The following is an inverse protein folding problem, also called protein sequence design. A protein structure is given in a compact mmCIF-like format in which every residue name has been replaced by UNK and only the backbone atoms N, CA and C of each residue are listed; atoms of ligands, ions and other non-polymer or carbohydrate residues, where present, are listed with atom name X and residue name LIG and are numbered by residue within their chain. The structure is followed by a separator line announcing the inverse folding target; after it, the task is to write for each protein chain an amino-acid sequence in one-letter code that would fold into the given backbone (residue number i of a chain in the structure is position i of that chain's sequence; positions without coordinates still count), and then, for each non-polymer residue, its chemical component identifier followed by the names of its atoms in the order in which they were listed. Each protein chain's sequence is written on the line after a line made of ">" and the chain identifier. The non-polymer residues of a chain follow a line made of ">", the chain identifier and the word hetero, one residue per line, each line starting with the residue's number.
data_IF_431150881049
#
_entry.id   IF_431150881049
#
_cell.length_a   1.000
_cell.length_b   1.000
_cell.length_c   1.000
_cell.angle_alpha   90.00
_cell.angle_beta   90.00
_cell.angle_gamma   90.00
#
_symmetry.space_group_name_H-M   'P 1'
#
loop_
_entity.id
_entity.type
_entity.pdbx_description
1 polymer ?
#
# COMPACT_ATOMS: atom_id res chain seq x y z
N UNK A 1 -12.26 22.60 34.83
CA UNK A 1 -11.64 21.39 33.99
C UNK A 1 -11.46 21.61 32.62
N UNK A 2 -10.04 21.81 32.56
CA UNK A 2 -9.78 22.04 30.79
C UNK A 2 -9.27 20.59 30.35
N UNK A 3 -10.14 20.07 29.84
CA UNK A 3 -10.14 18.40 29.33
C UNK A 3 -9.14 19.01 28.13
N UNK A 4 -7.91 18.64 28.02
CA UNK A 4 -6.46 18.55 27.11
C UNK A 4 -6.92 17.23 26.12
N UNK A 5 -7.55 17.68 24.98
CA UNK A 5 -8.09 16.38 24.01
C UNK A 5 -6.02 16.56 23.42
N UNK A 6 -5.80 15.30 23.67
CA UNK A 6 -4.34 14.81 23.05
C UNK A 6 -4.86 14.25 21.66
N UNK A 7 -4.20 14.87 20.95
CA UNK A 7 -4.04 14.33 19.54
C UNK A 7 -2.95 13.57 19.01
N UNK A 8 -3.33 12.46 18.87
CA UNK A 8 -2.28 11.29 18.15
C UNK A 8 -1.98 11.36 16.94
N UNK A 9 -0.84 10.99 16.22
CA UNK A 9 -0.44 11.31 14.47
C UNK A 9 0.19 9.50 14.48
N UNK A 10 -0.16 9.26 13.13
CA UNK A 10 0.58 8.55 12.66
C UNK A 10 0.74 9.09 11.23
N UNK A 11 2.05 8.47 10.57
CA UNK A 11 2.42 8.66 9.39
C UNK A 11 2.57 7.47 8.45
N UNK A 12 2.47 7.38 7.46
CA UNK A 12 3.04 6.64 6.34
C UNK A 12 3.46 6.83 5.05
N UNK A 13 4.54 6.68 4.28
CA UNK A 13 5.08 6.44 3.38
C UNK A 13 4.42 6.01 1.85
N UNK A 14 4.15 6.98 0.66
CA UNK A 14 3.82 6.64 -0.44
C UNK A 14 4.46 5.11 -1.25
N UNK A 15 3.98 4.42 -1.78
CA UNK A 15 4.83 3.89 -3.07
C UNK A 15 4.74 4.55 -4.20
N UNK A 16 5.42 4.37 -5.08
CA UNK A 16 5.63 5.05 -6.88
C UNK A 16 5.09 3.46 -7.62
N UNK A 17 4.78 2.86 -7.27
CA UNK A 17 4.13 1.53 -8.16
C UNK A 17 5.18 0.06 -7.30
N UNK A 18 6.20 -0.79 -7.95
CA UNK A 18 6.11 -2.16 -7.44
C UNK A 18 7.03 -2.34 -8.64
N UNK A 19 7.99 -2.90 -8.14
CA UNK A 19 9.12 -3.46 -8.44
C UNK A 19 8.65 -5.02 -9.06
N UNK A 20 7.64 -5.64 -9.07
CA UNK A 20 7.42 -6.97 -9.29
C UNK A 20 5.57 -6.75 -8.94
N UNK A 21 4.56 -6.80 -9.47
CA UNK A 21 3.59 -7.85 -9.41
C UNK A 21 3.13 -8.82 -10.52
N UNK A 22 2.30 -9.34 -10.03
CA UNK A 22 1.51 -10.22 -10.80
C UNK A 22 1.21 -11.18 -10.17
N UNK A 23 0.37 -12.52 -10.82
CA UNK A 23 -0.15 -13.66 -10.33
C UNK A 23 1.12 -15.03 -10.54
N UNK A 24 1.56 -15.44 -9.43
CA UNK A 24 2.29 -17.09 -9.00
C UNK A 24 1.77 -17.48 -8.29
N UNK A 25 2.10 -19.22 -9.02
CA UNK A 25 1.52 -20.58 -8.50
C UNK A 25 -0.12 -20.29 -7.48
N UNK A 26 -1.18 -19.26 -8.10
CA UNK A 26 -2.62 -19.08 -7.87
C UNK A 26 -2.69 -18.13 -7.77
N UNK A 27 -1.95 -17.16 -6.71
CA UNK A 27 -2.19 -16.01 -5.92
C UNK A 27 -1.65 -14.90 -6.32
N UNK A 28 -2.12 -13.61 -6.31
CA UNK A 28 -1.21 -11.92 -6.52
C UNK A 28 -0.37 -11.96 -5.50
N UNK A 29 0.55 -11.16 -6.23
CA UNK A 29 1.68 -11.26 -5.39
C UNK A 29 2.19 -9.80 -5.93
N UNK A 30 3.30 -9.16 -4.94
CA UNK A 30 3.94 -7.76 -5.71
C UNK A 30 5.18 -7.61 -4.49
N UNK A 31 5.90 -6.81 -4.93
CA UNK A 31 6.80 -6.24 -4.05
C UNK A 31 7.09 -4.45 -4.27
N UNK A 32 6.18 -3.76 -2.96
CA UNK A 32 6.17 -2.03 -3.89
C UNK A 32 7.35 -2.12 -2.94
N UNK A 33 8.17 -0.32 -3.09
CA UNK A 33 8.94 0.55 -2.37
C UNK A 33 8.68 1.63 -2.03
N UNK A 34 8.86 1.55 -0.79
CA UNK A 34 8.44 3.27 -0.46
C UNK A 34 9.21 4.53 -0.62
N UNK A 35 8.46 5.55 -1.30
CA UNK A 35 8.65 6.77 -1.62
C UNK A 35 9.14 7.94 -0.16
N UNK A 36 9.40 8.89 -0.42
CA UNK A 36 9.78 9.93 0.27
C UNK A 36 8.58 10.79 0.54
N UNK A 37 7.65 10.67 0.14
CA UNK A 37 5.95 11.22 0.27
C UNK A 37 5.17 10.67 1.45
N UNK A 38 4.74 11.33 2.08
CA UNK A 38 4.11 11.00 3.20
C UNK A 38 2.85 11.59 3.33
N UNK A 39 1.26 10.56 3.94
CA UNK A 39 0.43 10.87 4.26
C UNK A 39 0.30 11.29 6.10
N UNK A 40 -0.03 11.62 6.32
CA UNK A 40 -0.16 11.70 8.13
C UNK A 40 -1.72 11.83 8.59
N UNK A 41 -1.65 11.28 9.27
CA UNK A 41 -3.04 11.09 10.05
C UNK A 41 -2.99 11.93 11.16
N UNK A 42 -4.01 12.64 11.58
CA UNK A 42 -4.67 13.59 12.94
C UNK A 42 -5.47 12.53 13.85
N UNK A 43 -5.37 11.88 14.80
CA UNK A 43 -7.36 11.39 15.35
C UNK A 43 -7.09 12.61 16.98
N UNK A 44 -8.26 12.73 17.22
CA UNK A 44 -8.57 12.99 18.64
C UNK A 44 -9.82 12.65 18.86
N UNK A 45 -10.01 12.57 20.31
CA UNK A 45 -11.38 11.92 21.25
C UNK A 45 -11.96 13.19 20.95
N UNK A 46 -13.13 13.38 20.33
CA UNK A 46 -14.15 14.21 20.47
C UNK A 46 -15.64 13.61 20.84
N UNK A 47 -16.20 14.56 21.68
CA UNK A 47 -17.79 13.72 21.66
C UNK A 47 -18.47 15.22 21.00
N UNK A 48 -19.58 14.20 20.25
CA UNK A 48 -20.48 14.97 19.37
C UNK A 48 -19.45 15.44 17.94
N UNK A 49 -18.62 14.67 17.14
CA UNK A 49 -17.90 14.55 16.04
C UNK A 49 -18.48 14.70 14.88
N UNK A 50 -18.40 15.79 14.18
CA UNK A 50 -18.64 15.76 13.37
C UNK A 50 -17.33 15.57 11.72
N UNK A 51 -16.08 15.48 12.44
CA UNK A 51 -15.56 15.04 11.45
C UNK A 51 -14.89 14.04 11.23
N UNK A 52 -15.30 13.10 10.55
CA UNK A 52 -15.67 11.49 10.00
C UNK A 52 -13.95 11.32 9.47
N UNK A 53 -13.61 12.21 8.88
CA UNK A 53 -13.09 11.70 7.46
C UNK A 53 -13.07 11.03 6.37
N UNK A 54 -12.00 10.94 5.63
CA UNK A 54 -12.40 9.70 4.45
C UNK A 54 -12.58 8.26 4.61
N UNK A 55 -13.60 8.11 3.82
CA UNK A 55 -14.91 6.71 4.35
C UNK A 55 -13.72 5.43 4.75
N UNK A 56 -12.49 5.33 3.60
CA UNK A 56 -11.67 4.24 4.45
C UNK A 56 -10.96 4.13 4.91
N UNK A 57 -9.95 5.55 5.71
CA UNK A 57 -9.79 6.01 6.71
C UNK A 57 -10.42 5.98 7.96
N UNK A 58 -11.72 6.19 7.99
CA UNK A 58 -12.45 6.01 9.15
C UNK A 58 -12.88 4.61 8.94
N UNK A 59 -12.78 3.58 8.51
CA UNK A 59 -12.94 2.39 8.11
C UNK A 59 -11.78 1.57 9.03
N UNK A 60 -10.50 2.46 9.23
CA UNK A 60 -8.93 1.93 9.19
C UNK A 60 -9.69 2.10 11.29
N UNK A 61 -9.78 2.94 11.31
CA UNK A 61 -10.25 2.77 12.87
C UNK A 61 -11.04 1.95 13.60
N UNK A 62 -12.14 1.67 12.79
CA UNK A 62 -13.09 0.20 13.17
C UNK A 62 -12.14 -0.64 13.67
N UNK A 63 -11.55 -0.73 12.30
CA UNK A 63 -10.76 -2.13 12.18
C UNK A 63 -9.92 -2.37 13.27
N UNK A 64 -9.35 -1.14 13.99
CA UNK A 64 -8.41 -1.38 14.78
C UNK A 64 -8.92 -1.44 16.30
N UNK A 65 -10.33 -0.90 16.63
CA UNK A 65 -10.89 -1.15 17.47
C UNK A 65 -11.78 -2.14 17.67
N UNK A 66 -12.64 -2.99 16.59
CA UNK A 66 -12.15 -4.57 16.37
C UNK A 66 -11.49 -5.39 17.14
N UNK A 67 -10.18 -4.81 16.23
CA UNK A 67 -9.04 -5.78 16.99
C UNK A 67 -8.48 -5.81 18.10
N UNK A 68 -8.89 -4.81 18.83
CA UNK A 68 -8.69 -4.86 20.74
C UNK A 68 -9.65 -4.91 20.92
N UNK A 69 -10.74 -5.17 20.57
CA UNK A 69 -12.54 -5.84 21.22
C UNK A 69 -12.72 -4.23 22.00
N UNK A 70 -12.64 -3.04 21.12
CA UNK A 70 -13.07 -2.09 21.60
C UNK A 70 -14.74 -1.64 21.29
N UNK A 71 -15.67 -1.20 21.18
CA UNK A 71 -16.59 -1.10 20.78
C UNK A 71 -16.67 -0.30 19.56
N UNK A 72 -17.34 -0.44 18.27
CA UNK A 72 -16.93 -0.05 17.21
C UNK A 72 -18.15 1.52 16.66
N UNK A 73 -18.67 1.51 17.73
CA UNK A 73 -19.77 2.54 18.24
C UNK A 73 -19.00 4.06 18.94
N UNK A 74 -17.79 3.35 19.56
CA UNK A 74 -17.15 4.35 20.34
C UNK A 74 -15.97 5.39 19.07
N UNK A 75 -15.75 4.78 17.70
CA UNK A 75 -15.27 5.30 16.98
C UNK A 75 -15.72 6.54 16.38
N UNK A 76 -17.16 6.76 16.48
CA UNK A 76 -17.49 7.99 16.18
C UNK A 76 -17.47 9.14 16.65
N UNK A 77 -16.99 8.99 18.03
CA UNK A 77 -16.00 9.62 18.87
C UNK A 77 -14.49 10.16 18.23
N UNK A 78 -14.25 9.82 17.30
CA UNK A 78 -12.97 10.05 16.90
C UNK A 78 -12.85 10.86 15.68
N UNK A 79 -12.54 12.00 15.76
CA UNK A 79 -12.50 13.14 15.07
C UNK A 79 -11.09 12.52 14.21
N UNK A 80 -11.22 12.79 12.74
CA UNK A 80 -9.94 12.52 11.93
C UNK A 80 -9.72 13.72 10.86
N UNK A 81 -8.17 13.78 10.60
CA UNK A 81 -7.61 14.72 9.61
C UNK A 81 -6.48 14.10 9.23
N UNK A 82 -6.56 13.80 7.56
CA UNK A 82 -5.56 13.53 6.81
C UNK A 82 -5.01 14.94 6.01
N UNK A 83 -3.42 14.42 6.05
CA UNK A 83 -2.76 15.72 5.18
C UNK A 83 -1.79 14.53 4.79
N UNK A 84 -1.91 14.58 3.28
CA UNK A 84 -1.40 13.93 2.49
C UNK A 84 -0.85 14.62 1.57
N UNK A 85 0.46 14.55 0.50
CA UNK A 85 1.07 15.21 0.03
C UNK A 85 1.18 14.29 -1.38
N UNK A 86 0.35 13.14 -1.52
CA UNK A 86 0.81 12.19 -2.02
C UNK A 86 -0.44 12.12 -3.25
N UNK A 87 -0.14 12.33 -4.68
CA UNK A 87 -1.14 12.33 -5.62
C UNK A 87 -2.19 11.41 -5.85
N UNK A 88 -3.21 11.94 -6.22
CA UNK A 88 -4.66 10.98 -5.83
C UNK A 88 -5.00 10.26 -7.33
N UNK A 89 -5.02 8.83 -7.22
CA UNK A 89 -5.44 8.28 -8.76
C UNK A 89 -4.02 8.46 -9.35
N UNK A 90 -2.91 8.29 -9.03
CA UNK A 90 -1.84 8.25 -9.91
C UNK A 90 -1.03 7.15 -9.56
N UNK A 91 -1.21 5.83 -8.98
CA UNK A 91 -0.52 4.73 -8.63
C UNK A 91 0.58 4.89 -7.49
N UNK A 92 0.16 5.63 -6.73
CA UNK A 92 1.24 6.28 -5.76
C UNK A 92 0.85 5.95 -3.89
N UNK A 93 -0.47 4.76 -4.05
CA UNK A 93 -0.43 4.26 -3.01
C UNK A 93 -1.09 5.48 -2.01
N UNK A 94 -1.69 6.58 -2.32
CA UNK A 94 -2.40 7.42 -1.73
C UNK A 94 -3.27 6.89 -0.66
N UNK A 95 -4.27 6.13 -0.86
CA UNK A 95 -5.24 5.33 0.20
C UNK A 95 -4.27 4.29 1.03
N UNK A 96 -3.26 3.71 0.46
CA UNK A 96 -2.95 2.78 1.80
C UNK A 96 -2.21 3.52 2.46
N UNK A 97 -1.58 4.67 1.81
CA UNK A 97 -0.40 5.83 3.09
C UNK A 97 -1.73 6.04 4.10
N UNK A 98 -2.92 6.23 3.56
CA UNK A 98 -3.93 6.94 4.38
C UNK A 98 -4.04 6.36 5.63
N UNK A 99 -4.77 4.88 5.20
CA UNK A 99 -5.24 4.13 5.69
C UNK A 99 -3.87 3.56 6.88
N UNK A 100 -2.54 3.31 5.85
CA UNK A 100 -1.37 3.11 7.60
C UNK A 100 -1.51 4.36 8.85
N UNK A 101 -1.47 5.45 8.13
CA UNK A 101 -0.98 6.90 9.00
C UNK A 101 -2.73 6.46 9.82
N UNK A 102 -3.93 6.44 9.06
CA UNK A 102 -5.02 6.03 10.37
C UNK A 102 -4.59 5.09 11.38
N UNK A 103 -4.21 4.17 10.61
CA UNK A 103 -4.10 2.68 11.73
C UNK A 103 -3.03 3.51 13.06
N UNK A 104 -1.92 3.76 12.33
CA UNK A 104 -0.75 4.03 13.23
C UNK A 104 -1.31 5.44 14.06
N UNK A 105 -1.79 6.09 13.99
CA UNK A 105 -2.70 7.35 14.96
C UNK A 105 -3.19 6.28 15.70
N UNK A 106 -4.37 5.80 15.14
CA UNK A 106 -5.47 5.06 16.26
C UNK A 106 -5.27 4.30 17.27
N UNK A 107 -3.77 3.44 16.89
CA UNK A 107 -3.33 2.58 17.68
C UNK A 107 -2.35 3.75 18.73
N UNK A 108 -1.62 4.45 18.33
CA UNK A 108 -1.27 5.77 19.63
C UNK A 108 -2.53 5.95 21.00
N UNK A 109 -3.75 6.47 20.35
CA UNK A 109 -4.58 7.15 21.09
C UNK A 109 -5.15 5.77 21.78
N UNK A 110 -5.02 4.73 21.80
CA UNK A 110 -5.09 3.40 22.31
C UNK A 110 -4.13 3.12 23.18
N UNK A 111 -3.07 3.26 23.07
CA UNK A 111 -1.87 3.14 23.56
C UNK A 111 -1.75 1.88 23.52
N UNK A 112 -1.96 1.02 21.95
CA UNK A 112 -1.22 -0.31 21.73
C UNK A 112 -0.60 -0.73 20.60
N UNK A 113 0.49 -1.25 20.47
CA UNK A 113 1.43 -1.88 18.92
C UNK A 113 0.81 -2.53 18.58
N UNK A 114 1.40 -2.75 17.17
CA UNK A 114 0.98 -3.89 15.84
C UNK A 114 2.14 -3.96 15.40
N UNK A 115 2.45 -5.30 14.77
CA UNK A 115 3.58 -5.45 13.93
C UNK A 115 3.68 -4.93 12.61
N UNK A 116 4.59 -4.85 12.11
CA UNK A 116 4.27 -3.99 10.45
C UNK A 116 3.39 -5.36 9.65
N UNK A 117 3.59 -6.81 10.17
CA UNK A 117 2.60 -7.31 9.37
C UNK A 117 1.20 -7.99 9.88
N UNK A 118 1.15 -7.24 11.34
CA UNK A 118 -0.29 -7.51 11.43
C UNK A 118 -1.03 -5.89 11.05
N UNK A 119 -0.44 -4.63 11.11
CA UNK A 119 -0.54 -3.54 10.19
C UNK A 119 -0.93 -4.24 8.83
N UNK A 120 -0.59 -4.57 8.12
CA UNK A 120 -0.62 -5.22 6.66
C UNK A 120 -1.84 -6.07 6.38
N UNK A 121 -2.01 -6.75 7.52
CA UNK A 121 -3.09 -7.76 7.52
C UNK A 121 -4.26 -7.07 7.75
N UNK A 122 -4.17 -6.36 8.78
CA UNK A 122 -5.57 -5.36 9.00
C UNK A 122 -5.57 -4.39 8.01
N UNK A 123 -5.00 -3.43 7.56
CA UNK A 123 -5.50 -2.98 6.04
C UNK A 123 -6.12 -3.28 5.04
N UNK A 124 -5.64 -4.80 4.39
CA UNK A 124 -6.05 -5.20 3.56
C UNK A 124 -7.40 -5.86 3.65
N UNK A 125 -7.74 -6.10 5.16
CA UNK A 125 -9.30 -6.29 5.07
C UNK A 125 -9.88 -5.15 4.87
N UNK A 126 -9.83 -3.95 4.77
CA UNK A 126 -9.95 -2.35 3.59
C UNK A 126 -10.56 -2.55 2.60
N UNK A 127 -9.01 -3.02 2.08
CA UNK A 127 -8.87 -2.85 0.53
C UNK A 127 -7.28 -3.47 0.38
N UNK A 128 -7.24 -4.09 -1.04
CA UNK A 128 -5.96 -4.74 -1.34
C UNK A 128 -5.06 -3.88 -1.31
N UNK A 129 -3.83 -3.62 -0.45
CA UNK A 129 -2.85 -2.88 -0.01
C UNK A 129 -1.64 -3.47 -0.57
N UNK A 130 -0.87 -2.38 -0.62
CA UNK A 130 0.80 -2.59 -0.72
C UNK A 130 1.51 -2.79 0.34
N UNK A 131 3.17 -3.44 -0.25
CA UNK A 131 3.36 -3.76 1.04
C UNK A 131 4.36 -2.39 1.43
N UNK A 132 3.99 -1.53 1.94
CA UNK A 132 4.49 0.11 2.03
C UNK A 132 4.90 -0.08 3.55
N UNK A 133 4.32 -1.02 4.28
CA UNK A 133 4.49 -1.60 5.84
C UNK A 133 5.57 -2.05 6.49
N UNK A 134 5.65 -2.68 5.25
CA UNK A 134 6.88 -3.79 5.84
C UNK A 134 8.27 -3.37 5.46
N UNK A 135 9.28 -3.17 6.64
CA UNK A 135 10.15 -2.86 6.54
C UNK A 135 11.17 -3.34 5.21
N UNK A 136 10.91 -4.24 4.74
CA UNK A 136 11.99 -5.07 4.12
C UNK A 136 11.62 -5.17 2.47
N UNK A 137 12.02 -4.71 1.22
CA UNK A 137 11.20 -5.82 0.02
C UNK A 137 10.87 -7.32 0.06
N UNK A 138 9.73 -7.63 -0.16
CA UNK A 138 9.17 -8.41 0.31
C UNK A 138 7.89 -9.31 -0.85
N UNK A 139 7.93 -10.25 -1.03
CA UNK A 139 7.23 -11.08 -1.89
C UNK A 139 5.53 -10.81 -1.27
N UNK A 140 5.00 -10.22 -1.47
CA UNK A 140 3.61 -10.05 -0.61
C UNK A 140 1.96 -10.41 -1.03
N UNK A 141 1.46 -9.95 -0.36
CA UNK A 141 0.31 -10.93 -0.94
C UNK A 141 -0.79 -9.68 -0.56
N UNK A 142 -1.11 -8.87 -1.91
CA UNK A 142 -2.12 -7.56 -1.43
C UNK A 142 -3.28 -7.85 -0.76
N UNK A 143 -4.10 -9.18 -0.90
CA UNK A 143 -5.33 -9.29 -0.80
C UNK A 143 -5.57 -10.29 0.48
N UNK A 144 -4.40 -10.21 1.41
CA UNK A 144 -4.77 -10.56 2.44
C UNK A 144 -3.54 -10.42 3.88
N UNK A 145 -2.49 -9.35 3.36
CA UNK A 145 -1.27 -8.28 3.81
C UNK A 145 -0.81 -9.76 3.98
N UNK A 146 0.06 -10.29 3.77
CA UNK A 146 0.16 -11.79 4.23
C UNK A 146 2.33 -11.51 3.41
N UNK A 147 3.35 -11.40 4.19
CA UNK A 147 4.23 -11.87 3.19
C UNK A 147 4.54 -13.26 3.50
N UNK A 148 5.14 -13.39 2.07
CA UNK A 148 5.46 -14.70 2.09
C UNK A 148 7.12 -15.19 2.10
N UNK A 149 7.69 -13.92 1.46
CA UNK A 149 9.47 -13.63 1.60
C UNK A 149 10.27 -12.41 1.85
N UNK A 150 10.79 -12.30 2.53
CA UNK A 150 11.29 -11.21 2.76
C UNK A 150 12.78 -11.48 1.53
N UNK A 151 13.03 -10.35 0.79
CA UNK A 151 14.08 -10.36 -0.44
C UNK A 151 15.49 -9.37 0.32
N UNK A 152 15.04 -8.14 1.23
CA UNK A 152 15.94 -7.58 1.97
C UNK A 152 16.04 -6.38 1.50
N UNK A 153 16.84 -5.53 1.89
CA UNK A 153 16.11 -3.81 0.89
C UNK A 153 17.47 -3.21 0.08
N UNK A 154 16.88 -2.73 -0.92
CA UNK A 154 17.40 -2.14 -2.05
C UNK A 154 18.16 -1.15 -1.35
N UNK A 155 19.95 -0.68 -2.01
CA UNK A 155 20.46 0.32 -1.34
C UNK A 155 20.36 1.57 -2.33
N UNK A 156 20.34 2.74 -1.50
CA UNK A 156 20.19 3.97 -2.49
C UNK A 156 19.43 3.97 -3.74
N UNK A 157 18.24 3.80 -3.82
CA UNK A 157 17.52 3.51 -4.76
C UNK A 157 17.16 5.32 -4.88
N UNK A 158 16.86 5.63 -6.18
CA UNK A 158 16.27 6.92 -6.45
C UNK A 158 15.40 6.65 -7.60
N UNK A 159 14.48 7.11 -7.49
CA UNK A 159 13.09 6.74 -8.78
C UNK A 159 12.60 8.27 -9.20
N UNK A 160 12.75 7.83 -10.41
CA UNK A 160 12.34 9.59 -11.26
C UNK A 160 11.09 9.34 -11.50
N UNK A 161 9.64 9.98 -10.97
CA UNK A 161 8.56 9.95 -11.33
C UNK A 161 7.84 10.95 -12.51
N UNK A 162 7.17 9.93 -13.47
CA UNK A 162 6.46 10.79 -14.67
C UNK A 162 5.48 10.48 -14.35
N UNK A 163 4.66 11.71 -14.20
CA UNK A 163 3.20 12.15 -14.02
C UNK A 163 2.48 11.79 -15.06
N UNK A 164 1.62 11.14 -15.62
CA UNK A 164 0.62 11.79 -16.61
C UNK A 164 -0.84 12.39 -15.91
N UNK A 165 -1.14 13.17 -17.13
CA UNK A 165 -2.90 14.07 -17.07
C UNK A 165 -3.56 12.58 -16.47
N UNK A 166 -3.43 11.69 -17.05
CA UNK A 166 -4.67 10.40 -16.85
C UNK A 166 -4.80 10.06 -15.11
N UNK A 167 -5.62 9.52 -14.77
CA UNK A 167 -5.58 9.53 -13.50
C UNK A 167 -6.52 7.90 -13.54
N UNK A 168 -5.57 7.11 -12.21
CA UNK A 168 -5.46 5.45 -12.72
C UNK A 168 -7.21 5.31 -11.19
N UNK A 169 -7.84 4.10 -11.54
CA UNK A 169 -8.75 3.58 -10.58
C UNK A 169 -8.45 2.17 -10.64
N UNK A 170 -7.62 1.81 -8.96
CA UNK A 170 -7.10 0.06 -9.29
C UNK A 170 -8.39 -1.04 -9.21
N UNK A 171 -9.62 -0.32 -8.42
CA UNK A 171 -10.65 -1.20 -8.48
C UNK A 171 -11.47 -1.75 -9.93
N UNK A 172 -11.59 -0.54 -10.77
CA UNK A 172 -12.32 -0.61 -11.64
C UNK A 172 -11.01 -1.23 -12.85
N UNK A 173 -9.77 -1.23 -12.69
CA UNK A 173 -9.08 -2.63 -13.78
C UNK A 173 -9.05 -3.78 -13.15
N UNK A 174 -8.91 -3.50 -11.74
CA UNK A 174 -9.74 -5.46 -11.38
C UNK A 174 -10.75 -5.74 -11.84
N UNK A 175 -12.53 -4.51 -12.08
CA UNK A 175 -13.23 -5.41 -12.55
C UNK A 175 -13.35 -5.74 -14.56
N UNK A 176 -12.16 -5.20 -14.98
CA UNK A 176 -11.86 -5.00 -16.44
C UNK A 176 -12.10 -6.85 -17.16
N UNK A 177 -13.01 -7.43 -17.77
CA UNK A 177 -13.33 -8.45 -18.80
C UNK A 177 -11.89 -9.06 -18.76
N UNK A 178 -11.88 -10.44 -18.33
CA UNK A 178 -11.27 -11.29 -18.36
C UNK A 178 -9.60 -11.01 -17.41
N UNK A 179 -9.64 -9.85 -16.48
CA UNK A 179 -8.64 -9.42 -15.58
C UNK A 179 -7.93 -10.59 -14.66
N UNK A 180 -8.61 -11.56 -14.39
CA UNK A 180 -7.42 -12.88 -13.71
C UNK A 180 -7.40 -13.90 -14.93
N UNK A 181 -7.81 -14.14 -16.15
CA UNK A 181 -7.23 -15.07 -16.76
C UNK A 181 -5.83 -14.48 -17.52
N UNK A 182 -5.84 -12.99 -18.38
CA UNK A 182 -4.97 -12.49 -18.82
C UNK A 182 -3.46 -12.35 -17.50
N UNK A 183 -4.14 -12.14 -15.94
CA UNK A 183 -2.70 -12.31 -15.06
C UNK A 183 -2.25 -13.53 -15.15
N UNK A 184 -2.63 -14.65 -15.53
CA UNK A 184 -2.71 -16.12 -15.29
C UNK A 184 -1.58 -16.65 -16.47
N UNK A 185 -2.13 -16.11 -17.87
CA UNK A 185 -1.54 -16.27 -18.58
C UNK A 185 0.21 -15.90 -18.72
N UNK A 186 0.62 -14.72 -17.84
CA UNK A 186 1.64 -13.51 -17.76
C UNK A 186 2.74 -14.54 -16.44
N UNK A 187 1.87 -15.38 -16.23
CA UNK A 187 2.71 -16.10 -14.73
C UNK A 187 3.77 -16.10 -14.82
N UNK A 188 4.31 -17.52 -15.46
CA UNK A 188 5.33 -17.65 -16.00
C UNK A 188 6.42 -16.81 -16.18
N UNK A 189 6.28 -15.13 -16.58
CA UNK A 189 7.45 -14.03 -16.63
C UNK A 189 7.15 -13.17 -15.34
N UNK A 190 6.03 -13.43 -14.50
CA UNK A 190 5.93 -12.85 -13.15
C UNK A 190 6.82 -13.49 -12.10
N UNK A 191 7.16 -14.77 -12.42
CA UNK A 191 7.86 -16.09 -11.27
C UNK A 191 9.40 -15.82 -11.45
N UNK A 192 9.71 -15.23 -13.20
CA UNK A 192 11.24 -14.93 -13.64
C UNK A 192 11.37 -13.47 -12.98
N UNK A 193 10.82 -13.06 -12.66
CA UNK A 193 10.73 -11.51 -12.27
C UNK A 193 10.87 -11.30 -11.24
N UNK A 194 10.29 -12.46 -10.19
CA UNK A 194 10.47 -12.45 -8.62
C UNK A 194 11.90 -13.15 -9.02
N UNK A 195 12.21 -13.51 -9.39
CA UNK A 195 13.39 -14.23 -9.17
C UNK A 195 14.41 -13.40 -9.27
N UNK A 196 14.80 -13.06 -10.56
CA UNK A 196 15.81 -11.58 -10.81
C UNK A 196 16.00 -10.54 -10.22
N UNK A 197 14.36 -10.30 -9.29
CA UNK A 197 14.31 -8.84 -8.35
C UNK A 197 15.36 -9.82 -7.06
N UNK A 198 15.03 -10.91 -6.57
CA UNK A 198 15.46 -11.52 -5.36
C UNK A 198 17.07 -11.65 -5.47
N UNK A 199 17.25 -11.88 -7.10
CA UNK A 199 19.09 -12.02 -7.07
C UNK A 199 19.72 -10.77 -7.12
N UNK A 200 18.72 -9.74 -7.60
CA UNK A 200 19.30 -8.49 -8.02
C UNK A 200 19.62 -7.82 -6.26
N UNK A 201 18.65 -7.95 -5.19
CA UNK A 201 18.44 -7.48 -4.15
C UNK A 201 19.96 -7.84 -3.42
N UNK A 202 20.18 -9.46 -3.37
CA UNK A 202 21.25 -10.46 -2.92
C UNK A 202 22.49 -9.88 -2.56
N UNK A 203 22.60 -9.60 -4.46
CA UNK A 203 24.06 -9.23 -5.06
C UNK A 203 24.59 -7.82 -5.30
N UNK A 204 23.48 -7.07 -5.26
CA UNK A 204 22.88 -5.59 -4.98
C UNK A 204 23.22 -4.70 -6.81
N UNK A 205 22.66 -5.88 -7.61
CA UNK A 205 22.54 -5.62 -8.54
C UNK A 205 21.20 -5.15 -9.66
N UNK A 206 21.77 -3.26 -9.78
CA UNK A 206 20.56 -2.77 -10.37
C UNK A 206 20.02 -2.89 -11.70
N UNK A 207 20.91 -3.90 -12.69
CA UNK A 207 20.83 -4.14 -13.65
C UNK A 207 19.62 -5.41 -13.70
N UNK A 208 19.72 -6.56 -12.86
CA UNK A 208 18.64 -7.19 -12.32
C UNK A 208 17.51 -6.79 -11.66
N UNK A 209 17.60 -5.53 -11.50
CA UNK A 209 16.30 -5.49 -10.66
C UNK A 209 15.55 -4.60 -11.62
N UNK A 210 16.39 -3.56 -12.07
CA UNK A 210 15.82 -2.94 -13.54
C UNK A 210 14.66 -3.98 -14.80
N UNK A 211 15.69 -4.89 -14.79
CA UNK A 211 15.26 -6.11 -15.60
C UNK A 211 14.18 -6.73 -15.05
N UNK A 212 13.95 -7.16 -14.07
CA UNK A 212 12.75 -7.89 -13.24
C UNK A 212 11.52 -6.71 -13.39
N UNK A 213 11.60 -5.19 -12.89
CA UNK A 213 10.63 -4.47 -13.14
C UNK A 213 10.41 -4.55 -14.34
N UNK A 214 10.92 -4.14 -15.65
CA UNK A 214 10.45 -4.35 -17.10
C UNK A 214 9.73 -5.29 -17.69
N UNK A 215 10.06 -6.75 -17.04
CA UNK A 215 9.37 -7.81 -17.54
C UNK A 215 8.18 -7.84 -16.55
N UNK A 216 7.91 -7.62 -15.65
CA UNK A 216 6.93 -7.32 -14.66
C UNK A 216 5.90 -6.03 -15.08
N UNK A 217 6.56 -5.15 -15.84
CA UNK A 217 5.64 -3.80 -16.50
C UNK A 217 5.15 -4.26 -17.63
N UNK A 218 5.51 -5.09 -18.10
CA UNK A 218 5.47 -5.47 -19.84
C UNK A 218 4.00 -6.46 -19.86
N UNK A 219 4.45 -7.22 -19.10
CA UNK A 219 3.49 -7.99 -18.56
C UNK A 219 1.90 -7.46 -18.20
N UNK A 220 2.20 -6.60 -17.77
CA UNK A 220 0.76 -6.10 -17.35
C UNK A 220 0.30 -5.01 -17.88
N UNK A 221 1.20 -4.64 -18.74
CA UNK A 221 0.74 -4.15 -19.93
C UNK A 221 -0.42 -4.47 -20.76
N UNK A 222 -0.48 -5.82 -21.26
CA UNK A 222 -1.81 -6.64 -21.66
C UNK A 222 -2.79 -6.29 -20.68
N UNK A 223 -3.04 -6.00 -19.75
CA UNK A 223 -4.13 -5.52 -18.63
C UNK A 223 -4.58 -4.31 -18.69
N UNK A 224 -3.39 -3.31 -19.25
CA UNK A 224 -3.69 -1.76 -19.06
C UNK A 224 -2.02 -0.88 -19.37
N UNK A 225 -2.78 -1.04 -20.79
CA UNK A 225 -1.83 -0.22 -21.55
C UNK A 225 -1.75 1.45 -20.74
N UNK A 226 -0.39 1.78 -20.92
CA UNK A 226 0.45 2.56 -20.55
C UNK A 226 0.73 3.50 -21.50
N UNK A 227 -0.36 4.43 -22.39
CA UNK A 227 -0.10 5.33 -23.18
C UNK A 227 1.34 6.25 -23.47
N UNK A 228 2.52 5.95 -24.26
CA UNK A 228 3.41 6.67 -24.42
C UNK A 228 4.79 6.18 -23.28
N UNK A 229 4.55 5.21 -22.80
CA UNK A 229 5.59 4.28 -22.18
C UNK A 229 6.28 3.15 -23.09
N UNK A 230 5.61 3.00 -24.18
CA UNK A 230 6.72 2.37 -25.08
C UNK A 230 7.29 3.16 -26.44
N UNK A 231 7.63 4.32 -25.67
CA UNK A 231 8.21 5.27 -26.79
C UNK A 231 9.18 6.44 -26.25
N UNK A 232 9.26 5.88 -25.01
CA UNK A 232 10.79 6.28 -24.25
C UNK A 232 11.89 4.80 -23.92
#
# INVERSE_FOLDING_TARGET
>A
YWVINMKYYGICPASCGEFVQGVMDRAEYLCSYAVDLYSTAEVEEKLNNINLGPLKSRKAIEAVFKKFNIPVEESKNISLKIRSKIPVGKGMASSTADIGATIGATLGLIKKELSSEEIAKLASTIEPTDSIYIEKNSIFNPLNGEVIRYLGNVKDLRVVILEPNSTLNTMRIRKTPNYKKIKTQNKEIIKISFSLLEEGIKSNDMHKIGKASTFSSLANESIHKKEGLTKI
#
